data_IF_669684703712
#
_entry.id   IF_669684703712
#
_cell.length_a   1.000
_cell.length_b   1.000
_cell.length_c   1.000
_cell.angle_alpha   90.00
_cell.angle_beta   90.00
_cell.angle_gamma   90.00
#
_symmetry.space_group_name_H-M   'P 1'
#
loop_
_entity.id
_entity.type
_entity.pdbx_description
1 polymer ?
#
# COMPACT_ATOMS: atom_id res chain seq x y z
N UNK A 1 -13.40 1.55 -10.03
CA UNK A 1 -13.37 0.70 -9.44
C UNK A 1 -12.28 1.23 -8.90
N UNK A 2 -12.47 1.19 -7.10
CA UNK A 2 -10.65 1.58 -6.70
C UNK A 2 -10.37 0.40 -5.59
N UNK A 3 -8.76 0.83 -5.92
CA UNK A 3 -8.39 -0.60 -4.87
C UNK A 3 -7.41 0.22 -3.73
N UNK A 4 -7.72 -0.57 -2.44
CA UNK A 4 -7.33 -0.17 -1.75
C UNK A 4 -6.11 -0.82 -0.92
N UNK A 5 -4.75 -0.86 -0.72
CA UNK A 5 -3.47 -1.52 -1.26
C UNK A 5 -3.05 -0.93 0.31
N UNK A 6 -3.30 -1.96 0.60
CA UNK A 6 -2.29 -2.15 2.78
C UNK A 6 -1.09 -2.94 2.52
N UNK A 7 0.54 -1.82 3.17
CA UNK A 7 1.73 -2.30 2.58
C UNK A 7 2.47 -1.78 4.03
N UNK A 8 3.05 -2.61 4.02
CA UNK A 8 4.49 -2.44 4.94
C UNK A 8 5.58 -2.01 4.37
N UNK A 9 6.14 -0.46 3.98
CA UNK A 9 6.92 -0.89 3.38
C UNK A 9 8.44 -1.13 3.61
N UNK A 10 8.50 -1.42 5.68
CA UNK A 10 9.71 -2.19 5.39
C UNK A 10 9.71 -3.72 5.71
N UNK A 11 8.62 -4.46 5.74
CA UNK A 11 8.71 -5.72 5.07
C UNK A 11 9.51 -6.45 4.40
N UNK A 12 10.33 -7.75 4.43
CA UNK A 12 11.05 -8.16 3.29
C UNK A 12 12.32 -7.41 3.38
N UNK A 13 12.99 -7.23 4.58
CA UNK A 13 14.12 -6.48 4.71
C UNK A 13 13.89 -4.73 3.41
N UNK A 14 13.14 -3.93 3.91
CA UNK A 14 12.60 -2.98 2.72
C UNK A 14 12.61 -3.64 1.36
N UNK A 15 12.19 -4.54 1.19
CA UNK A 15 11.52 -4.89 -0.10
C UNK A 15 10.35 -4.07 -0.72
N UNK A 16 9.49 -3.93 0.47
CA UNK A 16 8.58 -3.58 0.52
C UNK A 16 8.09 -2.25 -0.45
N UNK A 17 9.16 -1.18 0.42
CA UNK A 17 9.51 -0.17 -0.38
C UNK A 17 10.01 -0.06 -1.65
N UNK A 18 10.41 -1.05 -1.83
CA UNK A 18 10.78 -1.06 -3.61
C UNK A 18 10.12 -1.36 -4.38
N UNK A 19 9.07 -2.61 -3.83
CA UNK A 19 7.86 -3.09 -5.13
C UNK A 19 6.69 -2.02 -4.93
N UNK A 20 6.51 -1.25 -3.72
CA UNK A 20 5.69 0.24 -4.07
C UNK A 20 6.11 1.29 -4.92
N UNK A 21 8.16 1.28 -4.57
CA UNK A 21 8.20 2.36 -6.38
C UNK A 21 8.02 1.65 -7.46
N UNK A 22 7.95 0.32 -7.48
CA UNK A 22 7.63 0.05 -9.04
C UNK A 22 6.04 -0.01 -9.31
N UNK A 23 5.07 -0.85 -8.21
CA UNK A 23 3.85 -0.84 -8.76
C UNK A 23 3.13 0.53 -8.99
N UNK A 24 3.39 1.26 -7.61
CA UNK A 24 2.23 2.36 -7.86
C UNK A 24 2.05 3.15 -9.22
N UNK A 25 3.45 3.66 -9.95
CA UNK A 25 3.30 4.18 -11.38
C UNK A 25 3.01 3.15 -12.55
N UNK A 26 2.81 1.82 -12.11
CA UNK A 26 2.21 0.68 -13.41
C UNK A 26 0.56 1.06 -12.71
N UNK A 27 0.39 0.83 -11.82
CA UNK A 27 -0.91 1.35 -11.70
C UNK A 27 -1.88 2.77 -12.31
N UNK A 28 -0.89 3.85 -12.16
CA UNK A 28 -1.12 5.11 -12.52
C UNK A 28 -1.17 5.26 -14.26
N UNK A 29 -0.26 4.65 -14.28
CA UNK A 29 0.38 4.28 -16.00
C UNK A 29 -1.34 3.42 -16.90
N UNK A 30 -1.74 2.68 -16.06
CA UNK A 30 -2.84 1.77 -16.85
C UNK A 30 -4.05 1.93 -15.98
N UNK A 31 -4.45 3.53 -15.55
CA UNK A 31 -5.74 4.01 -15.14
C UNK A 31 -6.17 3.53 -13.48
N UNK A 32 -5.51 2.77 -13.28
CA UNK A 32 -5.96 1.75 -12.70
C UNK A 32 -6.27 2.86 -10.50
N UNK A 33 -7.64 3.53 -10.18
CA UNK A 33 -7.50 4.00 -9.20
C UNK A 33 -7.25 3.10 -7.95
N UNK A 34 -6.14 3.94 -6.92
CA UNK A 34 -5.89 3.15 -5.49
C UNK A 34 -6.05 4.12 -4.29
N UNK A 35 -6.16 3.72 -3.70
CA UNK A 35 -5.82 4.32 -1.74
C UNK A 35 -4.50 3.44 -1.60
N UNK A 36 -3.78 4.43 -1.24
CA UNK A 36 -2.44 3.86 -0.49
C UNK A 36 -2.43 3.81 1.31
N UNK A 37 -2.32 2.97 2.16
CA UNK A 37 -2.35 2.38 3.40
C UNK A 37 -0.97 2.16 3.97
N UNK A 38 -0.50 2.52 3.89
CA UNK A 38 1.47 2.41 4.41
C UNK A 38 1.63 2.45 5.72
N UNK A 39 2.01 1.22 6.58
CA UNK A 39 2.44 0.99 7.81
C UNK A 39 3.55 1.69 8.08
N UNK A 40 3.56 2.90 9.36
CA UNK A 40 4.78 3.00 9.85
C UNK A 40 5.09 2.06 11.20
N UNK A 41 4.26 1.61 11.98
CA UNK A 41 4.51 0.66 13.27
C UNK A 41 3.52 -0.20 12.98
N UNK A 42 4.11 -0.90 14.14
CA UNK A 42 3.12 -2.51 14.57
C UNK A 42 1.63 -2.25 14.76
N UNK A 43 1.16 -2.81 14.18
CA UNK A 43 -0.67 -2.91 14.94
C UNK A 43 -0.86 -2.12 13.80
N UNK A 44 -0.58 -0.85 13.52
CA UNK A 44 -1.56 0.17 12.83
C UNK A 44 -2.09 -0.73 11.43
N UNK A 45 -1.71 -1.64 11.02
CA UNK A 45 -2.65 -2.08 9.56
C UNK A 45 -4.20 -2.54 10.46
N UNK A 46 -4.68 -2.66 11.76
CA UNK A 46 -6.08 -3.08 12.08
C UNK A 46 -6.55 -1.56 11.83
N UNK A 47 -6.39 -0.41 12.26
CA UNK A 47 -6.95 0.33 12.37
C UNK A 47 -7.23 1.22 10.64
N UNK A 48 -6.08 0.72 9.64
CA UNK A 48 -6.57 0.86 8.88
C UNK A 48 -7.27 0.20 7.70
N UNK A 49 -7.66 -0.96 8.20
CA UNK A 49 -8.67 -1.87 7.94
C UNK A 49 -10.28 -1.82 8.25
N UNK A 50 -10.13 -0.71 9.40
CA UNK A 50 -11.69 -0.31 9.76
C UNK A 50 -11.63 0.95 9.11
N UNK A 51 -10.86 1.59 8.22
CA UNK A 51 -11.14 2.82 7.47
C UNK A 51 -11.57 2.41 6.32
N UNK A 52 -11.15 1.13 5.87
CA UNK A 52 -11.53 0.29 4.29
C UNK A 52 -13.03 -0.22 4.34
N UNK A 53 -13.09 -1.04 5.57
CA UNK A 53 -14.48 -1.68 5.63
C UNK A 53 -15.56 -0.65 5.80
#
# INVERSE_FOLDING_TARGET
MIYYILANPNAGSRKGERSLKLLLPYLEENGLSYKLFATERTGQEASFIQQIL
#
